data_IF_813852632260
#
_entry.id   IF_813852632260
#
_cell.length_a   1.000
_cell.length_b   1.000
_cell.length_c   1.000
_cell.angle_alpha   90.00
_cell.angle_beta   90.00
_cell.angle_gamma   90.00
#
_symmetry.space_group_name_H-M   'P 1'
#
loop_
_entity.id
_entity.type
_entity.pdbx_description
1 polymer ?
#
# COMPACT_ATOMS: atom_id res chain seq x y z
N UNK A 1 3.63 18.40 10.26
CA UNK A 1 3.28 17.78 11.21
C UNK A 1 3.09 16.09 10.65
N UNK A 2 3.05 15.31 11.41
CA UNK A 2 2.81 14.07 10.54
C UNK A 2 1.17 13.71 10.06
N UNK A 3 0.50 12.89 9.16
CA UNK A 3 -0.94 13.21 8.90
C UNK A 3 -0.96 11.64 9.20
N UNK A 4 -1.55 11.83 10.69
CA UNK A 4 -2.38 10.18 11.42
C UNK A 4 -3.09 9.72 10.49
N UNK A 5 -3.80 10.60 9.88
CA UNK A 5 -5.38 8.99 9.53
C UNK A 5 -4.31 8.28 8.15
N UNK A 6 -3.32 9.57 7.42
CA UNK A 6 -2.84 8.77 6.14
C UNK A 6 -1.78 8.01 6.88
N UNK A 7 -1.48 7.94 8.31
CA UNK A 7 -0.26 6.96 8.69
C UNK A 7 -1.40 5.90 8.85
N UNK A 8 -2.47 5.84 9.76
CA UNK A 8 -3.00 4.04 9.43
C UNK A 8 -3.70 3.87 8.31
N UNK A 9 -4.18 4.70 7.43
CA UNK A 9 -4.52 4.80 5.72
C UNK A 9 -3.16 3.57 5.32
N UNK A 10 -2.22 4.42 5.24
CA UNK A 10 -0.89 3.14 4.96
C UNK A 10 -0.61 1.82 5.41
N UNK A 11 -0.83 1.92 7.21
CA UNK A 11 -0.99 0.83 7.80
C UNK A 11 -1.81 -0.11 6.78
N UNK A 12 -3.07 0.35 7.05
CA UNK A 12 -4.14 -0.44 6.55
C UNK A 12 -3.98 -1.23 4.97
N UNK A 13 -3.42 0.00 4.34
CA UNK A 13 -3.17 -0.51 2.73
C UNK A 13 -1.92 -1.86 2.55
N UNK A 14 -0.85 -1.79 3.69
CA UNK A 14 0.26 -2.61 4.06
C UNK A 14 -0.06 -3.99 4.25
N UNK A 15 -1.49 -4.06 5.51
CA UNK A 15 -1.70 -5.44 5.80
C UNK A 15 -2.72 -5.81 5.55
N UNK A 16 -3.70 -5.03 4.71
CA UNK A 16 -5.07 -5.55 4.26
C UNK A 16 -6.28 -5.93 5.62
N UNK A 17 -5.40 -5.67 6.75
CA UNK A 17 -6.58 -5.80 8.18
C UNK A 17 -6.58 -4.88 8.82
N UNK A 18 -7.76 -4.36 9.57
CA UNK A 18 -8.03 -3.27 10.41
C UNK A 18 -7.59 -3.52 11.82
N UNK A 19 -7.42 -4.44 11.96
CA UNK A 19 -6.52 -5.03 13.75
C UNK A 19 -5.51 -4.82 13.26
N UNK A 20 -4.60 -5.22 12.66
CA UNK A 20 -3.40 -5.50 12.24
C UNK A 20 -2.60 -3.81 12.21
N UNK A 21 -3.83 -2.92 11.03
CA UNK A 21 -3.64 -1.96 10.87
C UNK A 21 -3.60 -0.88 12.20
N UNK A 22 -4.13 -1.32 12.97
CA UNK A 22 -4.68 0.04 14.08
C UNK A 22 -2.95 -0.66 15.04
N UNK A 23 -3.21 -1.91 15.28
CA UNK A 23 -1.98 -2.03 16.19
C UNK A 23 -0.86 -1.48 16.02
N UNK A 24 -0.74 -1.53 14.51
CA UNK A 24 0.78 -1.18 14.06
C UNK A 24 0.57 0.66 14.02
N UNK A 25 0.14 1.56 13.38
CA UNK A 25 -0.26 2.62 13.36
C UNK A 25 -0.42 3.16 15.16
N UNK A 26 -0.95 2.72 16.56
CA UNK A 26 -0.78 2.70 17.69
C UNK A 26 0.73 2.35 18.33
N UNK A 27 1.27 1.56 18.10
CA UNK A 27 2.87 0.94 18.26
C UNK A 27 3.90 2.43 18.01
N UNK A 28 3.13 2.63 16.68
CA UNK A 28 4.36 3.60 15.73
C UNK A 28 4.43 4.88 16.43
N UNK A 29 3.10 5.74 16.68
CA UNK A 29 2.88 6.60 17.28
C UNK A 29 3.12 7.00 18.94
N UNK A 30 2.95 5.50 19.81
CA UNK A 30 3.44 4.94 21.27
C UNK A 30 5.13 5.13 21.18
N UNK A 31 6.00 4.79 19.59
CA UNK A 31 7.32 5.15 20.04
C UNK A 31 7.54 6.22 19.58
N UNK A 32 7.47 7.16 18.62
CA UNK A 32 7.03 8.39 18.65
C UNK A 32 6.82 9.20 19.92
N UNK A 33 6.19 8.72 20.30
CA UNK A 33 5.89 9.73 21.90
C UNK A 33 6.74 9.17 22.95
N UNK A 34 7.05 8.08 22.80
CA UNK A 34 8.63 7.86 23.72
C UNK A 34 9.75 8.32 24.03
N UNK A 35 10.25 8.23 22.05
CA UNK A 35 11.45 9.35 21.92
C UNK A 35 11.38 10.96 22.06
N UNK A 36 10.12 11.71 22.17
CA UNK A 36 9.94 12.93 21.82
C UNK A 36 9.70 13.28 23.49
N UNK A 37 9.64 12.15 24.77
CA UNK A 37 9.94 12.40 25.94
C UNK A 37 10.96 12.34 26.31
N UNK A 38 12.20 11.71 25.56
CA UNK A 38 13.84 11.47 25.45
C UNK A 38 13.99 12.18 25.50
N UNK A 39 13.40 13.60 24.76
CA UNK A 39 14.56 14.60 24.07
C UNK A 39 14.60 14.32 22.63
N UNK A 40 14.75 13.05 22.06
CA UNK A 40 15.07 12.57 20.49
C UNK A 40 13.05 12.51 19.71
N UNK A 41 12.69 13.78 19.86
CA UNK A 41 11.38 13.25 18.94
C UNK A 41 11.81 13.21 17.19
N UNK A 42 11.28 12.54 16.35
CA UNK A 42 11.12 11.79 15.20
C UNK A 42 11.42 13.50 14.20
N UNK A 43 12.62 12.98 13.68
CA UNK A 43 12.72 14.17 12.94
C UNK A 43 12.23 14.87 12.09
N UNK A 44 11.45 14.22 10.89
CA UNK A 44 10.68 14.31 9.87
C UNK A 44 9.36 13.38 10.11
N UNK A 45 8.11 13.92 8.96
CA UNK A 45 7.73 13.23 8.65
C UNK A 45 7.45 11.53 8.24
N UNK A 46 8.54 11.72 7.24
CA UNK A 46 8.73 10.12 6.50
C UNK A 46 9.60 9.06 7.90
N UNK A 47 10.34 9.43 9.27
CA UNK A 47 10.52 8.79 10.14
C UNK A 47 8.82 7.72 10.65
N UNK A 48 7.51 8.36 10.41
CA UNK A 48 6.84 7.28 10.89
C UNK A 48 6.06 6.61 9.92
N UNK A 49 6.28 6.95 8.94
CA UNK A 49 6.42 6.11 7.44
C UNK A 49 7.46 4.77 7.51
N UNK A 50 8.69 5.04 7.58
CA UNK A 50 9.92 4.03 7.30
C UNK A 50 9.37 3.23 8.71
N UNK A 51 9.18 4.09 10.02
CA UNK A 51 8.59 3.02 11.05
C UNK A 51 8.02 1.56 10.99
N UNK A 52 6.59 2.39 10.53
CA UNK A 52 5.16 1.66 10.31
C UNK A 52 5.60 0.95 9.03
N UNK A 53 6.11 1.28 8.02
CA UNK A 53 7.12 0.11 6.96
C UNK A 53 7.42 -1.06 8.01
N UNK A 54 8.77 -1.18 8.29
CA UNK A 54 8.97 -1.85 9.07
C UNK A 54 8.24 -2.56 10.04
N UNK A 55 7.18 -2.14 10.42
CA UNK A 55 6.60 -3.29 11.48
C UNK A 55 5.73 -3.90 10.44
N UNK A 56 4.66 -3.18 9.46
CA UNK A 56 3.81 -3.93 8.54
C UNK A 56 4.72 -5.11 7.94
N UNK A 57 5.78 -5.32 7.27
CA UNK A 57 6.53 -6.44 7.12
C UNK A 57 7.23 -7.06 7.83
N UNK A 58 7.58 -6.81 9.30
CA UNK A 58 7.78 -7.66 9.82
C UNK A 58 6.58 -8.85 10.58
N UNK A 59 5.11 -8.20 10.74
CA UNK A 59 4.32 -8.94 10.96
C UNK A 59 3.43 -9.74 9.70
N UNK A 60 3.56 -9.45 8.53
CA UNK A 60 3.36 -9.75 7.57
C UNK A 60 3.89 -10.71 6.59
N UNK A 61 5.69 -11.19 7.08
CA UNK A 61 6.67 -11.86 6.80
C UNK A 61 6.17 -13.00 6.52
N UNK A 62 5.01 -13.75 7.03
CA UNK A 62 4.88 -15.45 7.66
C UNK A 62 3.55 -15.15 6.66
N UNK A 63 2.83 -14.98 6.16
CA UNK A 63 1.42 -14.58 5.99
C UNK A 63 0.65 -14.65 4.30
N UNK A 64 1.91 -14.04 3.49
CA UNK A 64 1.13 -13.46 1.82
C UNK A 64 1.18 -14.59 1.33
N UNK A 65 -0.38 -14.61 0.90
CA UNK A 65 -0.69 -15.31 -0.35
C UNK A 65 -0.78 -14.45 -1.67
N UNK A 66 -0.43 -14.59 -2.50
CA UNK A 66 -0.73 -13.66 -3.80
C UNK A 66 -1.98 -13.88 -4.07
N UNK A 67 -2.59 -12.76 -3.98
CA UNK A 67 -4.35 -12.53 -4.64
C UNK A 67 -4.59 -13.07 -5.99
N UNK A 68 -5.86 -13.29 -6.45
CA UNK A 68 -6.22 -14.26 -7.97
C UNK A 68 -5.26 -12.85 -8.71
N UNK A 69 -4.27 -13.39 -10.08
CA UNK A 69 -4.54 -12.53 -10.95
C UNK A 69 -3.31 -11.75 -10.74
N UNK A 70 -2.84 -11.45 -9.27
CA UNK A 70 -1.45 -11.04 -8.97
C UNK A 70 -0.32 -11.21 -9.61
N UNK A 71 0.06 -12.32 -10.17
CA UNK A 71 1.20 -12.80 -10.72
C UNK A 71 0.42 -12.68 -13.28
N UNK A 72 -0.44 -12.51 -13.12
CA UNK A 72 -1.12 -12.27 -14.35
C UNK A 72 -1.62 -10.45 -14.42
N UNK A 73 -0.77 -10.44 -16.13
CA UNK A 73 -1.01 -8.86 -16.35
C UNK A 73 -2.01 -8.64 -17.18
N UNK A 74 -2.67 -8.46 -17.61
CA UNK A 74 -3.99 -7.92 -18.79
C UNK A 74 -3.71 -6.07 -19.10
N UNK A 75 -4.10 -6.26 -20.16
CA UNK A 75 -4.35 -4.50 -21.06
C UNK A 75 -5.40 -4.04 -19.97
N UNK A 76 -5.29 -2.62 -19.63
CA UNK A 76 -6.25 -1.91 -18.97
C UNK A 76 -7.54 -1.96 -19.64
N UNK A 77 -8.44 -2.36 -19.16
CA UNK A 77 -9.51 -2.08 -19.99
C UNK A 77 -10.17 -0.97 -19.55
N UNK A 78 -10.84 -0.26 -21.12
CA UNK A 78 -11.87 0.64 -20.92
C UNK A 78 -12.49 1.48 -19.96
N UNK A 79 -13.38 -0.26 -19.19
CA UNK A 79 -13.99 -0.64 -18.87
C UNK A 79 -13.67 -0.50 -16.73
N UNK A 80 -11.97 0.04 -16.57
CA UNK A 80 -12.04 -0.61 -16.03
C UNK A 80 -12.65 0.45 -14.51
N UNK A 81 -13.24 1.85 -15.31
CA UNK A 81 -13.54 2.62 -14.03
C UNK A 81 -15.07 2.48 -13.21
N UNK A 82 -15.45 1.81 -14.28
CA UNK A 82 -17.29 0.59 -14.05
C UNK A 82 -17.07 -0.21 -13.58
N UNK A 83 -15.76 -0.99 -13.08
CA UNK A 83 -15.83 -2.20 -12.38
C UNK A 83 -15.14 -1.31 -10.94
N UNK A 84 -14.13 -0.76 -11.11
CA UNK A 84 -13.61 0.26 -9.88
C UNK A 84 -14.66 0.47 -9.17
N UNK A 85 -15.97 0.83 -9.06
CA UNK A 85 -17.34 1.68 -8.84
C UNK A 85 -17.61 0.52 -8.35
N UNK A 86 -17.55 -0.16 -8.51
CA UNK A 86 -18.41 -1.40 -7.87
C UNK A 86 -17.51 -2.31 -6.40
N UNK A 87 -16.11 -1.49 -6.21
CA UNK A 87 -15.15 -2.29 -4.94
C UNK A 87 -16.03 -1.32 -3.74
N UNK A 88 -15.45 -1.82 -2.98
CA UNK A 88 -15.18 -1.46 -1.21
C UNK A 88 -13.82 -1.55 -1.43
N UNK A 89 -13.44 0.41 -0.57
CA UNK A 89 -12.08 0.20 -0.25
C UNK A 89 -11.85 -0.73 0.41
N UNK A 90 -12.04 -1.55 1.22
CA UNK A 90 -11.31 -3.13 1.71
C UNK A 90 -10.83 -3.96 0.39
N UNK A 91 -11.61 -4.20 -0.02
CA UNK A 91 -10.91 -4.84 -1.27
C UNK A 91 -9.89 -4.71 -2.32
N UNK A 92 -9.59 -2.78 -2.20
CA UNK A 92 -7.94 -2.43 -2.78
C UNK A 92 -7.18 -2.83 -1.63
N UNK A 93 -7.33 -2.57 -0.37
CA UNK A 93 -6.37 -2.48 0.40
C UNK A 93 -5.80 -4.05 0.56
N UNK A 94 -7.07 -5.07 0.61
CA UNK A 94 -6.54 -6.68 0.58
C UNK A 94 -5.52 -6.89 -0.68
N UNK A 95 -5.92 -6.63 -1.87
CA UNK A 95 -5.36 -6.62 -3.30
C UNK A 95 -3.83 -5.97 -2.90
N UNK A 96 -3.84 -4.40 -2.24
CA UNK A 96 -2.15 -4.25 -2.18
C UNK A 96 -1.58 -4.76 -1.15
N UNK A 97 -1.86 -5.46 -0.13
CA UNK A 97 -1.00 -6.23 0.85
C UNK A 97 -1.20 -7.79 0.53
N UNK A 98 -1.44 -7.87 -0.56
CA UNK A 98 -0.77 -9.29 -1.47
C UNK A 98 -0.19 -8.86 -2.25
N UNK A 99 0.43 -8.21 -2.68
CA UNK A 99 1.39 -7.81 -3.93
C UNK A 99 2.68 -8.26 -3.51
N UNK A 100 3.73 -8.61 -3.35
CA UNK A 100 5.31 -8.72 -3.03
C UNK A 100 5.51 -7.89 -3.15
N UNK A 101 6.60 -7.28 -2.17
CA UNK A 101 7.69 -6.53 -1.63
C UNK A 101 8.82 -6.34 -2.81
N UNK A 102 9.06 -5.19 -3.30
CA UNK A 102 8.83 -3.77 -3.04
C UNK A 102 7.52 -3.00 -3.66
N UNK A 103 6.86 -4.12 -4.25
CA UNK A 103 5.74 -3.61 -5.21
C UNK A 103 4.46 -3.07 -4.46
N UNK A 104 4.61 -3.87 -3.04
CA UNK A 104 3.35 -3.32 -2.22
C UNK A 104 3.80 -2.41 -1.94
N UNK A 105 5.06 -1.58 -1.00
CA UNK A 105 5.37 -0.68 -0.08
C UNK A 105 4.88 0.46 -0.82
N UNK A 106 5.68 0.30 -2.10
CA UNK A 106 5.43 1.15 -3.78
C UNK A 106 4.02 1.71 -4.22
N UNK A 107 3.38 0.43 -3.93
CA UNK A 107 1.86 0.94 -4.30
C UNK A 107 0.78 1.55 -3.09
N UNK A 108 1.15 1.27 -1.78
CA UNK A 108 0.80 2.12 -1.14
C UNK A 108 1.18 3.23 -0.28
N UNK A 109 2.62 3.29 -1.03
CA UNK A 109 3.23 4.78 -0.97
C UNK A 109 2.61 6.15 -1.96
N UNK A 110 2.46 5.36 -3.15
CA UNK A 110 2.24 6.02 -4.74
C UNK A 110 0.56 6.49 -4.37
N UNK A 111 -0.19 5.78 -3.88
CA UNK A 111 -2.05 5.47 -4.14
C UNK A 111 -2.52 6.39 -2.59
N UNK A 112 -1.76 7.04 -1.60
CA UNK A 112 -2.15 7.34 -0.59
C UNK A 112 -1.45 9.05 -1.16
N UNK A 113 -1.03 9.21 -1.90
CA UNK A 113 -1.08 10.80 -2.27
C UNK A 113 -0.33 11.88 -1.41
N UNK A 114 0.36 11.12 -1.13
CA UNK A 114 1.12 11.93 0.39
C UNK A 114 2.80 12.52 0.23
N UNK A 115 3.25 11.72 -0.51
CA UNK A 115 4.40 11.58 -1.41
C UNK A 115 4.36 11.96 -2.48
N UNK A 116 5.87 12.82 -3.21
CA UNK A 116 6.41 13.04 -4.09
C UNK A 116 7.20 11.25 -4.88
N UNK A 117 7.37 11.22 -6.00
CA UNK A 117 8.05 10.44 -6.42
C UNK A 117 9.66 10.27 -5.73
N UNK A 118 10.32 11.40 -5.43
CA UNK A 118 11.30 11.39 -5.04
C UNK A 118 11.57 11.10 -3.46
N UNK A 119 10.46 11.63 -2.77
CA UNK A 119 10.20 11.17 -1.32
C UNK A 119 9.94 9.17 -1.74
N UNK A 120 8.88 8.84 -2.21
CA UNK A 120 9.11 7.35 -2.24
C UNK A 120 10.29 6.91 -2.56
N UNK A 121 10.97 7.00 -3.87
CA UNK A 121 12.04 6.73 -4.03
C UNK A 121 13.24 6.59 -2.92
N UNK A 122 13.49 7.67 -2.22
CA UNK A 122 14.18 8.44 -1.05
C UNK A 122 13.71 7.09 -0.23
N UNK A 123 12.62 7.01 0.40
CA UNK A 123 11.89 6.05 1.41
C UNK A 123 12.52 4.41 1.63
N UNK A 124 12.42 4.34 0.21
CA UNK A 124 12.49 3.10 0.03
C UNK A 124 13.93 2.51 -0.73
N UNK A 125 14.51 3.32 -1.36
CA UNK A 125 16.06 2.70 -2.12
C UNK A 125 15.92 2.12 -3.13
N UNK A 126 15.47 2.81 -4.09
CA UNK A 126 14.72 2.49 -5.27
C UNK A 126 15.16 3.71 -5.90
N UNK A 127 15.17 3.01 -7.46
CA UNK A 127 15.48 3.97 -8.57
C UNK A 127 13.94 4.57 -9.77
N UNK A 128 14.02 5.44 -10.52
CA UNK A 128 13.22 5.99 -11.22
C UNK A 128 12.14 4.36 -12.17
N UNK A 129 12.94 3.95 -12.56
CA UNK A 129 12.57 2.67 -13.18
C UNK A 129 12.27 1.96 -12.16
N UNK A 130 12.67 1.39 -11.07
CA UNK A 130 12.01 0.66 -10.13
C UNK A 130 10.72 0.67 -9.76
N UNK A 131 10.52 2.40 -9.65
CA UNK A 131 9.24 2.75 -9.10
C UNK A 131 8.11 2.70 -10.08
N UNK A 132 8.30 2.69 -11.47
CA UNK A 132 7.43 3.46 -12.76
C UNK A 132 7.19 1.94 -12.83
N UNK A 133 8.06 0.51 -13.29
CA UNK A 133 7.82 -0.24 -13.83
C UNK A 133 6.85 -1.31 -12.60
N UNK A 134 7.06 -0.81 -11.26
CA UNK A 134 6.20 -1.50 -10.37
C UNK A 134 4.97 -0.63 -10.35
N UNK A 135 4.56 0.34 -10.69
CA UNK A 135 3.12 0.81 -11.08
C UNK A 135 2.52 0.50 -11.87
N UNK A 136 3.37 0.58 -12.92
CA UNK A 136 2.98 -0.19 -14.57
C UNK A 136 2.16 -1.46 -13.97
N UNK A 137 3.23 -2.52 -13.65
CA UNK A 137 2.85 -4.19 -13.92
C UNK A 137 1.54 -4.14 -13.03
N UNK A 138 2.09 -3.14 -11.47
CA UNK A 138 0.39 -3.42 -10.67
C UNK A 138 -0.92 -3.17 -11.18
N UNK A 139 -0.70 -2.31 -12.10
CA UNK A 139 -1.96 -1.48 -12.41
C UNK A 139 -2.57 -2.51 -13.60
N UNK A 140 -1.61 -3.38 -14.33
CA UNK A 140 -1.96 -4.37 -15.23
C UNK A 140 -3.05 -5.57 -14.34
N UNK A 141 -1.61 -5.75 -13.19
CA UNK A 141 -2.08 -7.12 -12.17
C UNK A 141 -3.24 -6.83 -12.00
N UNK A 142 -3.82 -5.38 -11.05
CA UNK A 142 -5.43 -4.90 -11.02
C UNK A 142 -6.31 -5.47 -11.75
N UNK A 143 -5.81 -5.23 -13.02
CA UNK A 143 -7.02 -5.00 -14.38
C UNK A 143 -6.97 -6.72 -14.36
N UNK A 144 -6.27 -7.49 -14.04
CA UNK A 144 -6.58 -8.76 -14.04
C UNK A 144 -7.75 -9.34 -13.10
N UNK A 145 -6.87 -8.86 -11.86
CA UNK A 145 -7.73 -9.16 -10.60
C UNK A 145 -9.14 -8.21 -10.78
N UNK A 146 -9.55 -7.11 -11.45
CA UNK A 146 -11.02 -6.67 -11.77
C UNK A 146 -11.49 -7.68 -12.43
N UNK A 147 -11.47 -8.36 -13.38
CA UNK A 147 -11.63 -8.89 -14.40
C UNK A 147 -12.30 -10.34 -13.67
N UNK A 148 -11.26 -10.97 -12.84
CA UNK A 148 -11.77 -12.51 -12.11
C UNK A 148 -12.63 -11.74 -10.69
N UNK A 149 -12.96 -10.73 -10.07
CA UNK A 149 -13.74 -10.16 -8.67
C UNK A 149 -14.83 -9.85 -8.98
N UNK A 150 -14.84 -8.74 -10.54
CA UNK A 150 -16.00 -7.74 -10.70
C UNK A 150 -16.50 -8.59 -12.63
N UNK A 151 -16.85 -9.41 -12.99
CA UNK A 151 -16.92 -9.46 -14.26
C UNK A 151 -17.46 -8.73 -15.00
N UNK A 152 -17.22 -7.91 -15.95
CA UNK A 152 -17.88 -6.91 -17.29
C UNK A 152 -18.92 -7.36 -17.40
N UNK A 153 -20.26 -7.40 -17.29
CA UNK A 153 -21.55 -7.82 -17.58
C UNK A 153 -21.07 -8.01 -19.13
N UNK A 154 -21.58 -9.37 -19.49
CA UNK A 154 -21.51 -9.38 -21.08
C UNK A 154 -22.58 -8.78 -21.91
N UNK A 155 -22.14 -8.15 -23.06
CA UNK A 155 -22.41 -7.29 -23.91
C UNK A 155 -23.51 -8.06 -24.24
N UNK A 156 -24.82 -8.07 -24.32
CA UNK A 156 -25.80 -8.95 -24.84
C UNK A 156 -25.98 -7.93 -26.57
#
# INVERSE_FOLDING_TARGET
MANLPQLYRFCFLMTGETSKAQDIFQDTVREAAFLAAKGEPPADRHWFFREARWRCLDVVAHGVQPERGMNEACEISPQAPEQIQQLEPEQLAIWISAAPEPQRSILALYYLDEFNYREIMSMLGLKLHDLSRAIESGRREFQAWLNATVPVAAEK
#
